data_IF_362179460104
#
_entry.id   IF_362179460104
#
_cell.length_a   1.000
_cell.length_b   1.000
_cell.length_c   1.000
_cell.angle_alpha   90.00
_cell.angle_beta   90.00
_cell.angle_gamma   90.00
#
_symmetry.space_group_name_H-M   'P 1'
#
loop_
_entity.id
_entity.type
_entity.pdbx_description
1 polymer ?
#
# COMPACT_ATOMS: atom_id res chain seq x y z
N UNK A 1 5.82 5.05 -0.03
CA UNK A 1 5.83 4.55 1.03
C UNK A 1 6.59 5.30 2.23
N UNK A 2 7.48 5.18 2.16
CA UNK A 2 8.54 5.96 3.48
C UNK A 2 7.85 7.78 4.04
N UNK A 3 7.82 8.63 2.78
CA UNK A 3 7.46 9.80 3.10
C UNK A 3 6.16 9.67 3.89
N UNK A 4 4.82 8.82 3.02
CA UNK A 4 3.45 8.99 3.40
C UNK A 4 3.54 8.16 4.79
N UNK A 5 4.36 7.20 5.11
CA UNK A 5 4.35 6.51 6.27
C UNK A 5 4.85 7.49 7.67
N UNK A 6 5.75 8.67 7.27
CA UNK A 6 6.55 9.07 8.07
C UNK A 6 5.04 10.42 8.43
N UNK A 7 4.46 10.82 7.59
CA UNK A 7 3.23 11.99 7.28
C UNK A 7 2.02 11.11 8.28
N UNK A 8 2.54 10.02 8.40
CA UNK A 8 0.65 9.03 8.56
C UNK A 8 -0.65 9.12 8.17
N UNK A 9 -0.11 9.48 6.35
CA UNK A 9 -1.22 9.10 5.60
C UNK A 9 -0.91 8.42 4.45
N UNK A 10 0.15 7.27 4.80
CA UNK A 10 -0.10 6.14 4.16
C UNK A 10 -0.96 5.13 4.40
N UNK A 11 -1.67 4.65 3.58
CA UNK A 11 -2.66 3.72 3.29
C UNK A 11 -2.46 2.38 2.69
N UNK A 12 -3.18 1.28 3.45
CA UNK A 12 -3.14 0.04 2.48
C UNK A 12 -4.51 -0.14 1.58
N UNK A 13 -4.07 -1.31 0.61
CA UNK A 13 -5.42 -1.45 -0.40
C UNK A 13 -6.68 -0.99 0.31
N UNK A 14 -6.64 -1.57 1.43
CA UNK A 14 -8.29 -1.71 2.67
C UNK A 14 -8.69 -0.66 2.83
N UNK A 15 -7.35 0.25 3.47
CA UNK A 15 -8.29 1.48 4.03
C UNK A 15 -8.30 2.47 2.78
N UNK A 16 -7.54 2.58 1.55
CA UNK A 16 -7.72 3.15 0.67
C UNK A 16 -9.05 2.95 0.16
N UNK A 17 -9.80 1.65 -0.11
CA UNK A 17 -10.86 1.33 -0.51
C UNK A 17 -12.00 1.77 0.43
N UNK A 18 -11.85 0.98 1.48
CA UNK A 18 -12.26 1.55 2.69
C UNK A 18 -12.61 3.43 2.42
N UNK A 19 -11.82 3.83 2.89
CA UNK A 19 -12.03 5.40 2.88
C UNK A 19 -12.92 6.12 1.26
N UNK A 20 -12.47 5.29 0.50
CA UNK A 20 -13.30 5.88 -0.81
C UNK A 20 -15.14 5.31 -0.83
N UNK A 21 -15.32 4.46 0.05
CA UNK A 21 -16.74 4.03 -0.28
C UNK A 21 -17.22 4.88 1.18
N UNK A 22 -16.50 4.79 2.31
CA UNK A 22 -16.79 5.56 2.97
C UNK A 22 -17.40 6.88 3.73
N UNK A 23 -16.45 7.81 2.94
CA UNK A 23 -16.19 9.10 2.28
C UNK A 23 -16.52 9.71 1.50
N UNK A 24 -16.47 9.20 0.30
CA UNK A 24 -16.36 9.63 -1.13
C UNK A 24 -18.14 9.49 -1.34
N UNK A 25 -17.61 7.84 -1.77
CA UNK A 25 -19.06 8.04 -2.44
C UNK A 25 -20.18 7.58 -1.51
N UNK A 26 -20.29 7.03 -0.88
CA UNK A 26 -21.67 6.93 0.64
C UNK A 26 -21.65 7.94 1.48
N UNK A 27 -20.49 9.00 1.80
CA UNK A 27 -20.47 9.98 2.66
C UNK A 27 -20.33 11.37 2.03
N UNK A 28 -20.00 12.29 2.94
CA UNK A 28 -20.44 13.76 2.61
C UNK A 28 -19.11 14.71 2.23
N UNK A 29 -17.89 13.65 1.94
CA UNK A 29 -16.25 14.41 1.72
C UNK A 29 -15.76 13.64 0.29
N UNK A 30 -16.68 13.66 -0.28
CA UNK A 30 -16.17 13.81 -1.52
C UNK A 30 -15.18 14.81 -2.22
N UNK A 31 -14.26 14.51 -2.96
CA UNK A 31 -13.46 15.20 -3.52
C UNK A 31 -13.16 14.77 -5.12
N UNK A 32 -13.68 15.65 -6.09
CA UNK A 32 -13.27 16.00 -7.39
C UNK A 32 -12.85 17.01 -7.95
N UNK A 33 -11.83 16.45 -9.21
CA UNK A 33 -11.47 17.44 -9.89
C UNK A 33 -12.29 18.27 -10.76
N UNK A 34 -11.58 19.46 -11.76
CA UNK A 34 -12.32 20.01 -12.87
C UNK A 34 -13.14 18.92 -13.94
N UNK A 35 -12.29 17.53 -13.40
CA UNK A 35 -12.89 16.38 -14.91
C UNK A 35 -14.34 15.88 -14.03
N UNK A 36 -14.60 16.31 -13.06
CA UNK A 36 -15.63 15.25 -12.00
C UNK A 36 -14.97 13.79 -11.71
N UNK A 37 -13.55 13.68 -11.68
CA UNK A 37 -12.82 12.51 -11.47
C UNK A 37 -12.74 12.31 -9.69
N UNK A 38 -13.31 11.71 -8.98
CA UNK A 38 -12.87 11.32 -7.58
C UNK A 38 -11.35 11.26 -7.17
N UNK A 39 -10.73 11.98 -6.04
CA UNK A 39 -9.37 12.28 -6.37
C UNK A 39 -8.97 12.24 -4.85
N UNK A 40 -9.22 10.57 -4.80
CA UNK A 40 -8.72 10.04 -3.97
C UNK A 40 -7.28 9.55 -3.37
N UNK A 41 -6.35 10.26 -4.38
CA UNK A 41 -4.80 10.28 -4.19
C UNK A 41 -4.70 11.81 -3.66
N UNK A 42 -5.32 12.63 -3.24
CA UNK A 42 -5.22 13.75 -2.47
C UNK A 42 -3.92 13.51 -1.69
N UNK A 43 -4.02 12.67 -0.61
CA UNK A 43 -2.74 12.70 0.31
C UNK A 43 -1.79 13.09 -0.49
N UNK A 44 -1.69 11.88 -1.32
CA UNK A 44 -0.52 11.57 -2.18
C UNK A 44 0.21 12.61 -2.68
N UNK A 45 -0.84 13.57 -3.43
CA UNK A 45 -0.33 14.56 -4.19
C UNK A 45 -0.16 15.88 -3.04
N UNK A 46 -0.40 15.77 -2.23
CA UNK A 46 0.14 17.42 -0.87
C UNK A 46 1.38 17.20 -1.90
N UNK A 47 1.58 18.51 -1.93
CA UNK A 47 2.91 19.28 -2.34
C UNK A 47 3.65 19.11 -1.47
N UNK A 48 3.56 19.10 -0.18
CA UNK A 48 4.70 18.35 1.31
C UNK A 48 5.04 17.59 0.96
N UNK A 49 4.13 16.67 0.61
CA UNK A 49 4.45 15.03 -0.01
C UNK A 49 5.14 14.78 -1.40
N UNK A 50 4.83 14.88 -2.00
CA UNK A 50 5.44 15.38 -3.35
C UNK A 50 7.25 15.86 -3.19
N UNK A 51 7.59 17.16 -2.82
CA UNK A 51 8.54 17.58 -2.56
C UNK A 51 9.84 17.10 -1.76
N UNK A 52 8.72 16.18 -0.61
CA UNK A 52 9.86 15.94 0.40
C UNK A 52 10.20 14.75 -0.44
N UNK A 53 9.59 13.51 -1.22
CA UNK A 53 9.68 12.22 -2.16
C UNK A 53 10.74 12.46 -2.90
N UNK A 54 10.42 13.67 -3.88
CA UNK A 54 11.61 14.23 -4.77
C UNK A 54 13.23 14.37 -4.12
N UNK A 55 12.73 14.94 -2.69
CA UNK A 55 13.84 15.58 -2.34
C UNK A 55 15.35 14.52 -1.57
N UNK A 56 14.02 13.49 -1.49
CA UNK A 56 14.40 11.90 -0.78
C UNK A 56 15.18 10.71 -1.96
N UNK A 57 14.40 10.39 -3.01
CA UNK A 57 14.82 10.41 -4.34
C UNK A 57 15.84 10.98 -4.93
N UNK A 58 16.29 12.11 -4.63
CA UNK A 58 17.30 13.01 -5.52
C UNK A 58 18.81 12.90 -4.59
N UNK A 59 18.57 12.61 -2.97
CA UNK A 59 19.88 12.16 -2.22
C UNK A 59 19.69 11.06 -1.68
N UNK A 60 19.29 9.91 -2.49
CA UNK A 60 19.11 8.71 -2.02
C UNK A 60 20.71 8.07 -2.86
N UNK A 61 21.79 6.85 -2.46
CA UNK A 61 22.24 6.47 -2.92
C UNK A 61 21.69 4.79 -3.13
N UNK A 62 22.08 4.06 -4.08
CA UNK A 62 21.22 2.29 -3.97
C UNK A 62 21.68 1.68 -2.87
N UNK A 63 22.78 1.82 -2.24
CA UNK A 63 22.85 0.91 -0.98
C UNK A 63 21.86 1.34 0.35
N UNK A 64 21.60 3.11 0.54
CA UNK A 64 20.63 3.54 1.48
C UNK A 64 19.44 3.18 1.02
N UNK A 65 18.71 2.99 -0.45
CA UNK A 65 17.30 2.90 -0.60
C UNK A 65 16.85 1.48 -0.11
N UNK A 66 17.68 0.20 0.60
CA UNK A 66 16.53 -0.50 0.88
C UNK A 66 16.89 -0.54 2.11
N UNK A 67 17.57 0.18 2.98
CA UNK A 67 17.28 0.37 4.51
C UNK A 67 16.51 1.27 4.58
N UNK A 68 15.45 2.07 4.16
CA UNK A 68 14.56 2.74 4.25
C UNK A 68 13.14 1.92 4.97
N UNK A 69 12.59 2.07 5.89
CA UNK A 69 11.45 1.85 6.26
C UNK A 69 10.40 1.45 4.76
N UNK A 70 10.37 2.50 4.58
CA UNK A 70 9.11 2.13 3.29
C UNK A 70 9.30 1.31 2.06
N UNK A 71 10.89 1.19 1.78
CA UNK A 71 11.27 -0.12 1.22
C UNK A 71 11.07 -1.32 2.01
N UNK A 72 11.52 -1.23 2.73
CA UNK A 72 11.35 -3.05 3.65
C UNK A 72 10.13 -2.86 3.73
N UNK A 73 9.29 -2.43 4.03
CA UNK A 73 7.41 -1.97 4.18
C UNK A 73 7.22 -2.67 2.97
N UNK A 74 7.30 -2.11 1.80
CA UNK A 74 7.13 -2.25 0.65
C UNK A 74 7.46 -4.06 -0.01
N UNK A 75 8.42 -3.69 0.24
CA UNK A 75 9.33 -5.34 0.16
C UNK A 75 8.23 -6.80 0.78
N UNK A 76 8.06 -6.55 1.85
CA UNK A 76 6.93 -7.29 2.73
C UNK A 76 5.79 -6.92 2.39
N UNK A 77 5.32 -6.65 1.38
CA UNK A 77 3.63 -6.16 1.16
C UNK A 77 3.73 -7.13 -0.16
N UNK A 78 4.99 -6.73 -1.05
CA UNK A 78 4.66 -7.58 -2.64
C UNK A 78 4.91 -9.01 -1.73
N UNK A 79 5.90 -9.61 -0.61
CA UNK A 79 6.18 -10.79 -0.39
C UNK A 79 4.27 -11.19 0.37
N UNK A 80 3.48 -10.75 0.98
CA UNK A 80 2.66 -10.81 2.02
C UNK A 80 1.11 -11.10 0.55
N UNK A 81 1.31 -10.26 -0.78
CA UNK A 81 0.48 -10.70 -1.87
C UNK A 81 0.85 -12.01 -2.60
N UNK A 82 1.66 -12.60 -2.47
CA UNK A 82 2.36 -13.89 -2.57
C UNK A 82 1.67 -14.59 -2.03
N UNK A 83 1.88 -14.85 -0.92
CA UNK A 83 1.59 -15.36 -0.05
C UNK A 83 2.51 -15.87 1.67
N UNK A 84 3.94 -14.81 1.35
CA UNK A 84 4.66 -15.06 1.98
C UNK A 84 5.13 -13.89 3.35
N UNK A 85 5.77 -13.96 4.36
CA UNK A 85 6.34 -13.42 4.69
C UNK A 85 4.96 -12.96 6.22
N UNK A 86 4.30 -13.98 6.20
CA UNK A 86 3.08 -13.98 7.25
C UNK A 86 3.91 -14.65 9.02
N UNK A 87 3.22 -13.31 9.79
CA UNK A 87 4.48 -14.22 10.84
C UNK A 87 3.51 -15.31 11.56
N UNK A 88 2.67 -15.38 11.56
CA UNK A 88 1.56 -16.33 11.72
C UNK A 88 1.24 -17.65 10.96
N UNK A 89 2.49 -17.87 9.77
CA UNK A 89 2.02 -19.19 9.10
C UNK A 89 3.63 -20.14 9.37
N UNK A 90 3.37 -21.14 9.39
CA UNK A 90 3.98 -22.09 9.49
C UNK A 90 4.59 -22.54 8.12
N UNK A 91 5.74 -22.32 7.07
CA UNK A 91 6.36 -22.46 5.82
C UNK A 91 7.07 -23.72 5.94
N UNK A 92 7.56 -24.72 7.22
CA UNK A 92 7.47 -25.34 6.88
C UNK A 92 6.70 -26.63 6.76
N UNK A 93 5.65 -26.56 6.89
CA UNK A 93 4.27 -27.41 6.59
C UNK A 93 4.25 -27.76 5.18
N UNK A 94 4.02 -28.88 5.12
CA UNK A 94 4.15 -29.45 3.54
C UNK A 94 1.99 -29.35 3.11
N UNK A 95 2.36 -29.00 1.88
CA UNK A 95 1.11 -28.14 1.65
C UNK A 95 0.71 -29.71 0.71
N UNK A 96 -0.53 -29.96 0.80
CA UNK A 96 -1.16 -30.81 0.11
C UNK A 96 -1.66 -30.72 -1.54
N UNK A 97 -1.16 -30.19 -2.52
CA UNK A 97 -1.49 -29.61 -3.63
C UNK A 97 -2.58 -30.40 -4.42
N UNK A 98 -2.69 -31.65 -4.38
CA UNK A 98 -4.33 -32.22 -4.59
C UNK A 98 -5.57 -32.09 -4.18
N UNK A 99 -5.81 -32.18 -3.41
CA UNK A 99 -6.20 -31.24 -2.14
C UNK A 99 -6.92 -30.01 -2.43
N UNK A 100 -5.68 -28.93 -2.73
CA UNK A 100 -6.37 -27.96 -2.71
C UNK A 100 -6.75 -27.51 -4.20
N UNK A 101 -6.30 -28.22 -5.52
CA UNK A 101 -7.12 -28.43 -6.51
C UNK A 101 -8.35 -28.30 -6.77
N UNK A 102 -9.04 -29.34 -5.78
CA UNK A 102 -10.53 -29.32 -5.70
C UNK A 102 -11.60 -28.42 -5.17
N UNK A 103 -10.69 -27.86 -4.69
CA UNK A 103 -11.53 -26.55 -4.33
C UNK A 103 -12.17 -25.79 -5.06
N UNK A 104 -13.38 -25.23 -4.89
CA UNK A 104 -14.14 -24.58 -5.80
C UNK A 104 -14.35 -23.12 -5.67
N UNK A 105 -13.70 -22.00 -6.33
CA UNK A 105 -14.16 -20.48 -5.93
C UNK A 105 -15.34 -20.45 -4.97
N UNK A 106 -14.95 -19.73 -3.73
CA UNK A 106 -16.72 -19.46 -3.10
C UNK A 106 -17.02 -17.76 -3.74
#
# INVERSE_FOLDING_TARGET
FEVMMKHHVHETILEHKFRLFKDMIYGNKRIVDEKNRIRLDHLEMDPKIQKETIALMTSSDDDTFFELEGTKRFLKEVHQIHGFEFDDIDYDQDVDLEKLSEKAPV
#
